data_IF_427264066889
#
_entry.id   IF_427264066889
#
_cell.length_a   1.000
_cell.length_b   1.000
_cell.length_c   1.000
_cell.angle_alpha   90.00
_cell.angle_beta   90.00
_cell.angle_gamma   90.00
#
_symmetry.space_group_name_H-M   'P 1'
#
loop_
_entity.id
_entity.type
_entity.pdbx_description
1 polymer ?
#
# COMPACT_ATOMS: atom_id res chain seq x y z
N UNK A 1 6.52 -6.37 -22.05
CA UNK A 1 6.06 -5.40 -23.00
C UNK A 1 4.93 -3.93 -22.68
N UNK A 2 5.96 -2.86 -22.10
CA UNK A 2 7.74 -2.54 -21.91
C UNK A 2 7.30 -0.94 -21.76
N UNK A 3 8.25 -0.79 -20.38
CA UNK A 3 9.25 1.03 -21.07
C UNK A 3 9.45 1.44 -19.27
N UNK A 4 9.17 1.00 -18.64
CA UNK A 4 10.29 1.83 -17.18
C UNK A 4 11.81 0.36 -17.96
N UNK A 5 11.76 0.10 -18.76
CA UNK A 5 12.58 -0.69 -19.22
C UNK A 5 13.41 -0.39 -20.44
N UNK A 6 12.68 0.78 -21.27
CA UNK A 6 13.71 1.97 -22.07
C UNK A 6 14.54 2.31 -21.28
N UNK A 7 14.14 3.23 -20.17
CA UNK A 7 15.10 4.38 -19.55
C UNK A 7 16.27 3.43 -18.49
N UNK A 8 15.59 2.44 -18.46
CA UNK A 8 17.05 1.38 -18.01
C UNK A 8 18.31 1.01 -18.75
N UNK A 9 17.44 1.09 -20.38
CA UNK A 9 18.33 0.83 -21.06
C UNK A 9 19.12 1.79 -21.97
N UNK A 10 19.07 3.10 -21.96
CA UNK A 10 19.91 4.34 -22.36
C UNK A 10 20.41 4.94 -20.76
N UNK A 11 20.77 4.45 -19.81
CA UNK A 11 21.76 5.86 -18.81
C UNK A 11 20.67 6.68 -18.09
N UNK A 12 19.52 6.82 -18.41
CA UNK A 12 18.85 8.42 -18.06
C UNK A 12 18.47 7.92 -17.04
N UNK A 13 18.12 7.28 -16.10
CA UNK A 13 17.70 7.15 -14.96
C UNK A 13 18.54 8.28 -13.90
N UNK A 14 18.38 9.51 -13.62
CA UNK A 14 19.10 9.84 -12.34
C UNK A 14 18.17 10.88 -11.67
N UNK A 15 18.94 10.43 -10.31
CA UNK A 15 18.46 11.28 -8.77
C UNK A 15 16.94 12.33 -8.99
N UNK A 16 17.34 13.04 -9.96
CA UNK A 16 16.27 14.19 -10.28
C UNK A 16 15.16 13.78 -10.67
N UNK A 17 14.66 13.28 -11.77
CA UNK A 17 13.27 12.58 -12.48
C UNK A 17 12.55 11.98 -11.68
N UNK A 18 12.82 11.07 -10.69
CA UNK A 18 12.17 10.07 -9.87
C UNK A 18 10.85 10.68 -9.15
N UNK A 19 11.25 12.20 -8.68
CA UNK A 19 10.20 13.02 -7.78
C UNK A 19 9.21 13.47 -8.54
N UNK A 20 9.55 13.41 -10.01
CA UNK A 20 8.35 13.56 -10.77
C UNK A 20 7.32 12.79 -11.50
N UNK A 21 6.81 11.91 -11.03
CA UNK A 21 5.46 10.76 -11.76
C UNK A 21 4.29 11.52 -12.08
N UNK A 22 4.29 12.57 -12.03
CA UNK A 22 3.21 13.69 -12.32
C UNK A 22 3.09 14.13 -13.98
N UNK A 23 4.62 13.40 -14.87
CA UNK A 23 4.39 13.55 -16.30
C UNK A 23 4.20 12.14 -16.72
N UNK A 24 4.34 10.97 -16.04
CA UNK A 24 4.14 9.93 -17.04
C UNK A 24 2.73 10.25 -17.89
N UNK A 25 2.74 8.92 -18.90
CA UNK A 25 1.94 9.00 -19.74
C UNK A 25 0.49 8.70 -19.57
N UNK A 26 -0.76 9.06 -20.23
CA UNK A 26 -1.94 8.41 -20.18
C UNK A 26 -2.92 7.57 -19.50
N UNK A 27 -1.82 6.65 -19.73
CA UNK A 27 -2.18 5.08 -19.28
C UNK A 27 -2.31 4.51 -18.24
N UNK A 28 -1.54 5.40 -17.44
CA UNK A 28 -1.22 4.68 -15.85
C UNK A 28 -1.98 4.10 -14.58
N UNK A 29 -3.24 5.10 -14.97
CA UNK A 29 -4.27 4.69 -14.49
C UNK A 29 -5.32 3.55 -15.03
N UNK A 30 -4.85 3.20 -16.18
CA UNK A 30 -5.63 2.38 -16.77
C UNK A 30 -4.77 0.97 -16.80
N UNK A 31 -3.39 0.98 -15.99
CA UNK A 31 -2.44 0.24 -15.79
C UNK A 31 -3.13 -0.68 -14.54
N UNK A 32 -3.01 0.35 -13.76
CA UNK A 32 -3.20 0.19 -12.43
C UNK A 32 -4.87 -0.14 -12.05
N UNK A 33 -5.77 -0.14 -13.19
CA UNK A 33 -7.15 -0.28 -12.82
C UNK A 33 -7.31 -1.99 -13.88
N UNK A 34 -5.96 -2.28 -14.75
CA UNK A 34 -5.95 -3.63 -15.10
C UNK A 34 -5.59 -4.69 -13.87
N UNK A 35 -4.46 -4.05 -13.37
CA UNK A 35 -3.52 -5.10 -12.39
C UNK A 35 -4.87 -4.94 -11.27
N UNK A 36 -5.14 -4.40 -10.89
CA UNK A 36 -6.29 -4.62 -9.55
C UNK A 36 -7.23 -5.51 -10.00
N UNK A 37 -8.10 -5.42 -11.12
CA UNK A 37 -9.12 -6.45 -11.55
C UNK A 37 -8.41 -7.19 -11.75
N UNK A 38 -7.25 -7.82 -12.11
CA UNK A 38 -6.81 -9.07 -12.46
C UNK A 38 -6.62 -9.69 -11.33
N UNK A 39 -5.98 -9.29 -10.04
CA UNK A 39 -5.59 -9.72 -8.94
C UNK A 39 -6.64 -9.98 -8.32
N UNK A 40 -7.70 -8.95 -8.68
CA UNK A 40 -9.47 -9.77 -7.92
C UNK A 40 -9.76 -10.74 -8.12
N UNK A 41 -9.92 -10.82 -9.89
CA UNK A 41 -10.39 -12.19 -10.15
C UNK A 41 -9.61 -13.28 -10.60
N UNK A 42 -8.27 -13.22 -10.25
CA UNK A 42 -7.67 -14.15 -10.07
C UNK A 42 -8.40 -15.03 -8.96
N UNK A 43 -8.49 -14.68 -7.61
CA UNK A 43 -8.92 -15.03 -6.62
C UNK A 43 -9.78 -13.98 -5.65
N UNK A 44 -10.91 -13.72 -5.65
CA UNK A 44 -11.78 -12.97 -5.19
C UNK A 44 -11.77 -13.08 -3.43
N UNK A 45 -12.04 -14.15 -3.10
CA UNK A 45 -11.78 -14.40 -1.81
C UNK A 45 -10.25 -13.98 -0.92
N UNK A 46 -9.18 -14.31 -1.46
CA UNK A 46 -7.98 -14.41 -0.92
C UNK A 46 -7.87 -12.60 -1.22
N UNK A 47 -8.25 -11.80 -2.76
CA UNK A 47 -7.92 -10.24 -2.83
C UNK A 47 -8.83 -9.73 -1.54
N UNK A 48 -9.81 -9.65 -1.28
CA UNK A 48 -11.14 -9.07 -0.55
C UNK A 48 -10.44 -9.61 0.92
N UNK A 49 -9.70 -10.38 1.45
CA UNK A 49 -9.67 -10.65 2.96
C UNK A 49 -8.46 -10.23 3.18
N UNK A 50 -7.11 -10.50 2.21
CA UNK A 50 -5.65 -9.77 2.61
C UNK A 50 -4.71 -9.06 1.52
N UNK A 51 -4.97 -9.02 0.19
CA UNK A 51 -4.66 -8.07 -0.81
C UNK A 51 -5.36 -6.91 -0.55
N UNK A 52 -6.52 -6.26 -0.84
CA UNK A 52 -7.01 -5.08 -0.79
C UNK A 52 -6.80 -4.27 0.81
N UNK A 53 -7.35 -4.96 1.89
CA UNK A 53 -6.46 -4.54 3.61
C UNK A 53 -5.25 -4.23 3.35
N UNK A 54 -4.14 -5.01 3.01
CA UNK A 54 -3.07 -4.94 3.41
C UNK A 54 -2.26 -3.24 2.42
N UNK A 55 -2.54 -3.75 0.89
CA UNK A 55 -2.05 -2.44 -0.12
C UNK A 55 -3.12 -0.72 0.06
N UNK A 56 -4.24 -1.15 0.78
CA UNK A 56 -4.81 0.08 1.19
C UNK A 56 -4.46 0.69 2.52
N UNK A 57 -4.06 0.05 3.80
CA UNK A 57 -3.18 0.57 4.26
C UNK A 57 -1.93 1.04 3.71
N UNK A 58 -0.79 0.41 2.90
CA UNK A 58 0.08 1.15 2.69
C UNK A 58 -0.11 2.26 1.69
N UNK A 59 -1.52 2.32 1.51
CA UNK A 59 -1.84 3.73 0.37
C UNK A 59 -2.04 4.82 1.56
N UNK A 60 -2.72 4.36 2.67
CA UNK A 60 -3.31 5.26 3.93
C UNK A 60 -2.26 5.92 4.81
N UNK A 61 -1.20 5.27 4.95
CA UNK A 61 0.08 5.83 5.73
C UNK A 61 0.99 6.54 4.89
N UNK A 62 1.22 6.41 3.50
CA UNK A 62 2.41 7.24 3.21
C UNK A 62 3.26 7.11 3.50
N UNK A 63 3.64 6.54 4.63
CA UNK A 63 5.35 6.74 5.13
C UNK A 63 5.65 5.09 5.07
N UNK A 64 6.96 5.01 5.37
CA UNK A 64 7.68 3.32 5.46
C UNK A 64 6.87 2.32 6.56
N UNK A 65 5.76 1.55 6.41
CA UNK A 65 6.03 0.57 7.25
C UNK A 65 6.64 -0.87 7.95
N UNK A 66 6.68 -1.38 8.62
CA UNK A 66 7.29 -2.63 9.27
C UNK A 66 5.64 -3.62 9.15
N UNK A 67 6.38 -4.52 8.88
CA UNK A 67 4.98 -5.84 8.86
C UNK A 67 4.21 -5.89 10.29
N UNK A 68 5.16 -5.28 11.53
CA UNK A 68 4.24 -5.58 12.54
C UNK A 68 3.05 -4.37 12.42
N UNK A 69 3.28 -3.45 12.02
CA UNK A 69 2.72 -2.15 11.83
C UNK A 69 1.41 -3.00 10.74
N UNK A 70 1.70 -3.28 9.67
CA UNK A 70 0.75 -4.03 9.28
C UNK A 70 -0.70 -4.95 9.92
N UNK A 71 0.26 -5.68 10.34
CA UNK A 71 -0.80 -7.12 11.28
C UNK A 71 -1.33 -5.81 12.20
N UNK A 72 -0.35 -5.04 13.33
CA UNK A 72 -1.50 -4.22 13.96
C UNK A 72 -2.81 -3.08 13.45
N UNK A 73 -2.41 -3.49 12.27
CA UNK A 73 -3.62 -2.53 11.20
C UNK A 73 -4.48 -3.64 10.86
N UNK A 74 -4.22 -4.57 10.34
CA UNK A 74 -5.02 -5.70 9.13
C UNK A 74 -5.13 -6.20 10.05
N UNK A 75 -4.63 -6.98 11.04
CA UNK A 75 -5.19 -8.27 11.97
C UNK A 75 -5.31 -9.35 11.21
N UNK A 76 -3.80 -8.85 10.20
CA UNK A 76 -3.35 -10.59 9.63
C UNK A 76 -2.09 -11.37 10.09
N UNK A 77 -1.92 -12.53 9.69
CA UNK A 77 -0.81 -13.12 10.27
C UNK A 77 0.65 -12.41 9.44
N UNK A 78 1.60 -11.76 9.98
CA UNK A 78 2.87 -11.24 9.20
C UNK A 78 3.24 -12.59 7.95
N UNK A 79 3.07 -13.32 8.11
CA UNK A 79 2.96 -14.96 6.27
C UNK A 79 2.11 -14.39 5.79
N UNK A 80 0.97 -13.73 6.18
CA UNK A 80 -0.15 -13.51 4.69
C UNK A 80 0.11 -12.16 4.41
N UNK A 81 0.88 -11.40 5.18
CA UNK A 81 1.49 -9.72 4.77
C UNK A 81 2.37 -10.23 4.04
N UNK A 82 3.37 -10.67 4.27
CA UNK A 82 4.52 -11.41 3.35
C UNK A 82 3.91 -11.47 1.90
N UNK A 83 3.30 -12.25 1.92
CA UNK A 83 2.80 -13.34 0.78
C UNK A 83 2.23 -12.09 0.09
N UNK A 84 0.97 -11.17 0.39
CA UNK A 84 0.53 -10.05 -0.50
C UNK A 84 1.65 -9.09 -0.63
N UNK A 85 3.10 -8.89 -0.36
CA UNK A 85 4.37 -7.96 -0.25
C UNK A 85 4.81 -8.37 -1.42
N UNK A 86 4.81 -9.73 -1.36
CA UNK A 86 5.57 -10.87 -3.04
C UNK A 86 4.88 -10.15 -4.19
N UNK A 87 3.41 -10.69 -4.26
CA UNK A 87 2.42 -10.34 -4.81
C UNK A 87 2.35 -9.22 -5.62
N UNK A 88 2.22 -8.02 -4.64
CA UNK A 88 2.61 -6.79 -5.47
C UNK A 88 3.60 -6.03 -5.17
N UNK A 89 4.48 -6.86 -5.20
CA UNK A 89 6.34 -6.16 -4.95
C UNK A 89 6.53 -5.22 -6.40
N UNK A 90 5.97 -5.27 -7.58
CA UNK A 90 6.16 -3.90 -8.59
C UNK A 90 5.61 -2.69 -7.73
N UNK A 91 4.61 -2.64 -7.07
CA UNK A 91 4.32 -1.36 -6.42
C UNK A 91 4.78 -0.69 -5.61
N UNK A 92 5.83 -2.01 -4.47
CA UNK A 92 6.38 -1.62 -3.67
C UNK A 92 7.90 -1.33 -3.30
N UNK A 93 8.44 0.10 -2.51
CA UNK A 93 9.73 0.35 -2.65
C UNK A 93 9.62 -0.91 -0.74
N UNK A 94 10.88 -1.09 -0.89
CA UNK A 94 11.45 -1.77 0.12
C UNK A 94 12.75 -0.72 0.73
N UNK A 95 12.45 -0.60 1.64
CA UNK A 95 14.18 -0.22 2.48
C UNK A 95 14.43 -1.06 3.73
N UNK A 96 15.73 -1.07 3.04
CA UNK A 96 16.20 -2.39 4.00
C UNK A 96 17.56 -1.66 4.78
N UNK A 97 17.70 -0.27 5.11
CA UNK A 97 19.09 0.29 5.02
C UNK A 97 19.20 0.41 7.33
N UNK A 98 17.85 -0.20 8.07
CA UNK A 98 18.14 -0.24 9.24
C UNK A 98 17.95 -1.68 9.73
N UNK A 99 17.56 -1.67 11.05
CA UNK A 99 16.92 -2.74 11.92
C UNK A 99 15.73 -3.91 11.24
N UNK A 100 14.93 -2.76 10.78
CA UNK A 100 13.67 -3.77 10.66
C UNK A 100 13.72 -3.07 9.08
N UNK A 101 12.79 -3.93 7.74
CA UNK A 101 12.51 -3.92 6.57
C UNK A 101 11.00 -3.27 6.43
N UNK A 102 11.41 -2.01 5.96
CA UNK A 102 10.07 -0.58 5.81
C UNK A 102 9.69 -1.03 4.12
N UNK A 103 8.25 -0.97 4.28
CA UNK A 103 7.23 -1.04 2.79
C UNK A 103 6.46 0.23 2.37
N UNK A 104 6.87 0.58 1.46
CA UNK A 104 5.46 1.54 1.32
C UNK A 104 5.87 1.24 -0.25
N UNK A 105 4.25 1.92 -0.72
CA UNK A 105 3.94 2.18 -1.97
C UNK A 105 4.68 3.23 -2.28
N UNK A 106 5.54 2.25 -3.42
CA UNK A 106 6.40 3.90 -4.28
C UNK A 106 5.88 4.72 -5.46
N UNK A 107 4.82 4.64 -5.90
CA UNK A 107 4.02 5.37 -6.78
C UNK A 107 2.82 6.27 -6.21
N UNK A 108 3.39 7.50 -6.23
CA UNK A 108 1.99 8.80 -5.28
C UNK A 108 0.75 8.78 -6.57
N UNK A 109 1.08 8.04 -7.38
CA UNK A 109 -0.09 8.42 -8.80
C UNK A 109 -0.78 6.60 -8.35
N UNK A 110 -0.62 5.63 -8.02
CA UNK A 110 -0.87 4.60 -7.42
C UNK A 110 -1.53 4.34 -6.01
N UNK A 111 -1.40 5.47 -5.36
CA UNK A 111 -2.23 5.66 -4.07
C UNK A 111 -3.67 6.59 -4.16
N UNK A 112 -3.02 7.78 -5.06
CA UNK A 112 -4.00 8.27 -5.83
C UNK A 112 -5.60 7.26 -6.43
N UNK A 113 -5.05 6.56 -7.21
CA UNK A 113 -6.10 5.54 -8.06
C UNK A 113 -6.60 4.80 -6.80
N UNK A 114 -5.76 4.30 -5.71
CA UNK A 114 -6.57 3.51 -4.82
C UNK A 114 -7.44 4.43 -4.07
N UNK A 115 -7.18 5.82 -3.74
CA UNK A 115 -7.97 6.61 -3.04
C UNK A 115 -9.48 6.83 -3.89
N UNK A 116 -9.43 6.98 -5.17
CA UNK A 116 -10.84 7.04 -5.93
C UNK A 116 -11.09 5.81 -5.91
N UNK A 117 -10.76 4.84 -6.31
CA UNK A 117 -11.06 3.42 -6.77
C UNK A 117 -12.06 2.77 -5.56
N UNK A 118 -11.47 2.79 -4.24
CA UNK A 118 -11.67 1.79 -3.33
C UNK A 118 -12.42 2.62 -2.00
N UNK A 119 -11.95 4.59 -1.98
CA UNK A 119 -11.76 4.94 -0.82
C UNK A 119 -11.31 4.52 0.28
N UNK A 120 -10.21 5.10 0.79
CA UNK A 120 -8.94 5.15 1.79
C UNK A 120 -10.13 5.38 3.15
N UNK A 121 -11.20 6.26 2.96
CA UNK A 121 -11.80 6.76 4.29
C UNK A 121 -11.97 5.73 5.44
N UNK A 122 -11.80 4.37 5.33
CA UNK A 122 -12.08 3.30 6.17
C UNK A 122 -10.85 2.61 6.25
N UNK A 123 -9.65 2.97 5.99
CA UNK A 123 -8.39 2.76 6.06
C UNK A 123 -8.00 3.12 7.10
N UNK A 124 -7.90 5.20 6.99
CA UNK A 124 -7.91 5.83 7.82
C UNK A 124 -8.21 5.81 9.28
N UNK A 125 -9.55 5.59 9.49
CA UNK A 125 -10.22 5.25 10.48
C UNK A 125 -9.65 4.37 11.47
N UNK A 126 -9.17 2.97 10.52
CA UNK A 126 -8.84 1.59 11.17
C UNK A 126 -7.13 2.03 11.47
N UNK A 127 -6.66 2.97 10.81
CA UNK A 127 -5.30 3.66 11.44
C UNK A 127 -5.44 4.50 12.99
N UNK A 128 -6.27 5.33 13.20
CA UNK A 128 -6.61 6.05 14.01
C UNK A 128 -7.02 5.67 15.10
N UNK A 129 -8.03 4.70 14.97
CA UNK A 129 -8.62 3.76 16.14
C UNK A 129 -7.72 2.93 16.83
N UNK A 130 -6.72 1.91 16.11
CA UNK A 130 -5.41 1.59 16.09
C UNK A 130 -4.81 2.45 17.51
N UNK A 131 -3.65 3.74 17.02
CA UNK A 131 -3.36 4.39 17.37
C UNK A 131 -3.97 5.19 18.86
N UNK A 132 -5.15 5.10 18.98
CA UNK A 132 -6.40 5.82 19.85
C UNK A 132 -5.92 5.14 20.89
N UNK A 133 -6.66 3.25 21.06
CA UNK A 133 -6.12 1.97 21.34
C UNK A 133 -5.07 2.27 22.15
N UNK A 134 -3.59 2.68 21.99
CA UNK A 134 -2.33 2.76 22.14
C UNK A 134 -2.05 3.63 23.75
N UNK A 135 -3.61 4.49 23.80
CA UNK A 135 -3.51 5.74 24.73
C UNK A 135 -4.21 4.85 25.87
N UNK A 136 -3.32 5.11 26.90
CA UNK A 136 -4.21 4.25 28.60
C UNK A 136 -5.27 5.74 28.77
N UNK A 137 -6.63 5.14 28.67
CA UNK A 137 -7.82 6.21 29.24
C UNK A 137 -8.54 6.37 27.71
N UNK A 138 -8.30 6.52 26.64
CA UNK A 138 -8.95 7.20 25.62
C UNK A 138 -10.37 6.31 25.47
N UNK A 139 -10.33 4.86 25.68
CA UNK A 139 -11.90 4.25 25.14
C UNK A 139 -11.86 3.77 26.97
N UNK A 140 -12.85 4.24 27.34
CA UNK A 140 -13.01 4.19 28.79
C UNK A 140 -14.76 4.02 28.58
N UNK A 141 -14.98 2.94 28.25
CA UNK A 141 -16.44 1.96 28.25
C UNK A 141 -17.98 3.10 28.46
N UNK A 142 -18.56 3.48 27.50
CA UNK A 142 -19.47 3.72 27.57
C UNK A 142 -20.16 2.56 27.35
N UNK A 143 -20.30 2.09 28.33
CA UNK A 143 -21.50 0.96 28.76
C UNK A 143 -21.38 0.81 30.46
N UNK A 144 -22.42 1.94 31.28
CA UNK A 144 -23.21 1.79 32.01
C UNK A 144 -24.13 2.95 31.81
N UNK A 145 -25.34 2.83 32.12
CA UNK A 145 -26.38 3.07 32.33
C UNK A 145 -27.58 2.30 31.98
#
# INVERSE_FOLDING_TARGET
MVHVLNDIREGKLTKVNVDNISNLPKGLKGYYQRHWRMMRAEDEAHFDKYQEPVICILAAVREPVTIEHLQKWTELNPRRIKDVIDEWREFLNLDDSGDELLYRIYHASFQDFLKEEVGLVKYHEKIAITALRKIPGFLKDETKG
#
